data_IF_944512745293
#
_entry.id   IF_944512745293
#
_cell.length_a   1.000
_cell.length_b   1.000
_cell.length_c   1.000
_cell.angle_alpha   90.00
_cell.angle_beta   90.00
_cell.angle_gamma   90.00
#
_symmetry.space_group_name_H-M   'P 1'
#
loop_
_entity.id
_entity.type
_entity.pdbx_description
1 polymer ?
#
# COMPACT_ATOMS: atom_id res chain seq x y z
N UNK A 1 -28.21 -1.40 20.91
CA UNK A 1 -27.20 -1.62 21.29
C UNK A 1 -27.26 -0.31 22.55
N UNK A 2 -26.89 -1.03 23.74
CA UNK A 2 -26.49 0.28 25.01
C UNK A 2 -25.46 0.85 24.77
N UNK A 3 -25.22 2.57 24.78
CA UNK A 3 -24.20 2.73 24.52
C UNK A 3 -22.37 2.07 24.90
N UNK A 4 -22.82 1.94 26.39
CA UNK A 4 -21.52 0.88 26.86
C UNK A 4 -21.20 -0.94 26.02
N UNK A 5 -21.93 -1.07 25.50
CA UNK A 5 -21.56 -2.61 24.88
C UNK A 5 -21.28 -1.72 22.99
N UNK A 6 -21.88 -0.84 22.66
CA UNK A 6 -21.28 -0.05 21.01
C UNK A 6 -19.59 -0.10 21.61
N UNK A 7 -19.23 0.59 22.87
CA UNK A 7 -17.82 1.17 23.28
C UNK A 7 -17.10 -0.16 23.35
N UNK A 8 -17.63 -1.21 24.14
CA UNK A 8 -16.98 -2.39 24.26
C UNK A 8 -16.50 -2.98 22.53
N UNK A 9 -17.44 -3.46 21.46
CA UNK A 9 -17.09 -3.69 20.19
C UNK A 9 -16.15 -3.10 19.87
N UNK A 10 -16.40 -1.73 19.63
CA UNK A 10 -15.61 0.04 18.92
C UNK A 10 -15.45 0.96 19.90
N UNK A 11 -14.01 0.17 20.56
CA UNK A 11 -13.49 0.90 21.15
C UNK A 11 -12.40 2.16 21.04
N UNK A 12 -12.18 3.19 21.58
CA UNK A 12 -11.40 3.95 21.33
C UNK A 12 -12.62 5.73 20.21
N UNK A 13 -11.83 6.74 20.18
CA UNK A 13 -11.88 7.90 19.82
C UNK A 13 -11.78 8.35 18.37
N UNK A 14 -11.57 7.03 17.51
CA UNK A 14 -11.06 7.46 16.71
C UNK A 14 -11.78 7.76 15.15
N UNK A 15 -11.72 7.74 13.88
CA UNK A 15 -13.12 8.11 13.10
C UNK A 15 -13.84 7.07 12.65
N UNK A 16 -12.89 5.73 12.89
CA UNK A 16 -13.45 4.24 12.19
C UNK A 16 -13.96 3.65 13.84
N UNK A 17 -13.23 4.01 14.60
CA UNK A 17 -14.55 3.75 15.88
C UNK A 17 -15.95 4.36 15.71
N UNK A 18 -15.90 5.55 15.78
CA UNK A 18 -17.26 6.23 15.67
C UNK A 18 -17.67 6.30 14.45
N UNK A 19 -17.49 5.95 13.43
CA UNK A 19 -18.13 5.25 12.41
C UNK A 19 -18.83 4.27 12.68
N UNK A 20 -18.20 2.99 13.09
CA UNK A 20 -18.52 1.77 13.21
C UNK A 20 -19.47 1.50 14.51
N UNK A 21 -19.51 2.23 15.35
CA UNK A 21 -20.73 2.85 16.63
C UNK A 21 -21.53 3.29 16.10
N UNK A 22 -22.07 4.47 14.84
CA UNK A 22 -23.05 4.85 13.75
C UNK A 22 -23.70 4.27 12.98
N UNK A 23 -22.93 3.56 12.74
CA UNK A 23 -23.47 2.39 11.38
C UNK A 23 -24.65 1.57 11.71
N UNK A 24 -25.56 0.92 10.76
CA UNK A 24 -26.78 0.80 10.87
C UNK A 24 -26.65 -0.66 10.72
N UNK A 25 -25.98 -1.55 11.85
CA UNK A 25 -25.33 -3.12 11.54
C UNK A 25 -27.05 -4.00 11.85
N UNK A 26 -27.80 -3.36 11.81
CA UNK A 26 -29.12 -4.25 11.72
C UNK A 26 -29.67 -5.17 10.37
N UNK A 27 -29.41 -3.85 9.88
CA UNK A 27 -30.23 -4.03 8.06
C UNK A 27 -28.70 -5.07 7.31
N UNK A 28 -27.39 -4.73 8.27
CA UNK A 28 -26.31 -4.96 7.77
C UNK A 28 -25.88 -6.96 7.43
N UNK A 29 -25.37 -7.18 6.00
CA UNK A 29 -25.30 -8.69 6.06
C UNK A 29 -24.60 -9.53 7.18
N UNK A 30 -23.91 -8.18 8.05
CA UNK A 30 -22.84 -9.08 9.30
C UNK A 30 -23.92 -8.74 10.52
N UNK A 31 -25.46 -8.09 10.42
CA UNK A 31 -26.22 -8.33 11.80
C UNK A 31 -25.61 -6.96 12.73
N UNK A 32 -26.45 -7.45 13.96
CA UNK A 32 -25.76 -6.92 15.36
C UNK A 32 -24.94 -7.04 15.70
N UNK A 33 -23.86 -6.07 15.98
CA UNK A 33 -22.51 -6.58 16.86
C UNK A 33 -22.26 -7.17 18.47
N UNK A 34 -23.40 -7.33 19.27
CA UNK A 34 -23.55 -8.34 20.38
C UNK A 34 -23.80 -9.71 19.42
N UNK A 35 -24.53 -9.98 18.36
CA UNK A 35 -24.55 -11.60 17.83
C UNK A 35 -23.40 -11.76 17.36
N UNK A 36 -22.79 -10.83 16.70
CA UNK A 36 -21.11 -11.67 16.12
C UNK A 36 -20.24 -11.97 16.48
N UNK A 37 -19.54 -13.09 16.00
CA UNK A 37 -18.65 -14.51 16.73
C UNK A 37 -17.66 -13.60 17.78
N UNK A 38 -16.95 -14.54 18.51
CA UNK A 38 -16.20 -13.77 19.69
C UNK A 38 -14.98 -13.47 18.97
N UNK A 39 -14.63 -14.17 17.41
CA UNK A 39 -13.54 -13.86 16.63
C UNK A 39 -13.64 -12.71 15.84
N UNK A 40 -14.71 -12.04 15.60
CA UNK A 40 -14.59 -10.89 14.38
C UNK A 40 -15.11 -9.50 15.34
N UNK A 41 -15.52 -9.63 17.08
CA UNK A 41 -15.46 -9.22 18.05
C UNK A 41 -14.10 -8.40 18.27
N UNK A 42 -13.48 -9.44 18.57
CA UNK A 42 -12.01 -9.47 19.17
C UNK A 42 -11.11 -9.28 17.70
N UNK A 43 -11.04 -9.14 16.33
CA UNK A 43 -10.56 -8.65 15.36
C UNK A 43 -10.79 -7.12 15.34
N UNK A 44 -11.72 -6.71 15.21
CA UNK A 44 -12.37 -5.26 15.39
C UNK A 44 -11.82 -4.63 16.31
N UNK A 45 -11.87 -5.00 17.59
CA UNK A 45 -11.11 -4.41 18.53
C UNK A 45 -9.35 -4.33 18.85
N UNK A 46 -8.28 -5.66 18.10
CA UNK A 46 -7.38 -5.53 17.81
C UNK A 46 -6.99 -4.34 16.54
N UNK A 47 -8.30 -4.24 15.78
CA UNK A 47 -8.00 -3.48 14.31
C UNK A 47 -8.42 -1.60 14.93
N UNK A 48 -9.15 -1.67 15.09
CA UNK A 48 -9.46 -0.31 15.94
C UNK A 48 -8.51 0.33 16.95
N UNK A 49 -7.68 -0.61 17.86
CA UNK A 49 -6.49 0.01 18.74
C UNK A 49 -5.33 -0.14 18.10
N UNK A 50 -5.10 -0.37 17.21
CA UNK A 50 -3.76 -0.68 16.46
C UNK A 50 -3.45 0.65 15.74
N UNK A 51 -2.20 1.17 15.66
CA UNK A 51 -1.26 2.25 15.16
C UNK A 51 -0.90 2.04 14.29
N UNK A 52 -1.22 0.11 13.51
CA UNK A 52 -0.42 -0.28 12.14
C UNK A 52 -1.93 -0.55 11.53
N UNK A 53 -1.52 0.04 9.88
CA UNK A 53 -2.93 -0.33 9.20
C UNK A 53 -3.64 -1.78 9.38
N UNK A 54 -4.78 -2.17 9.40
CA UNK A 54 -5.19 -2.95 9.25
C UNK A 54 -6.92 -3.01 8.50
N UNK A 55 -6.75 -3.97 8.51
CA UNK A 55 -8.13 -4.87 7.69
C UNK A 55 -8.80 -5.98 8.25
N UNK A 56 -10.38 -5.91 8.67
CA UNK A 56 -10.89 -6.74 8.81
C UNK A 56 -12.05 -7.61 7.27
N UNK A 57 -11.68 -8.38 6.95
CA UNK A 57 -12.20 -8.90 5.63
C UNK A 57 -13.39 -9.90 6.37
N UNK A 58 -14.54 -9.85 5.99
CA UNK A 58 -15.60 -10.45 6.70
C UNK A 58 -16.95 -11.16 6.08
N UNK A 59 -16.94 -12.36 5.63
CA UNK A 59 -17.61 -12.87 5.23
C UNK A 59 -17.68 -13.56 3.82
N UNK A 60 -18.11 -13.99 3.17
CA UNK A 60 -18.10 -14.66 1.64
C UNK A 60 -18.08 -13.42 1.18
N UNK A 61 -18.30 -12.23 0.89
CA UNK A 61 -18.22 -10.86 0.33
C UNK A 61 -17.15 -10.69 0.59
N UNK A 62 -15.89 -10.40 1.37
CA UNK A 62 -14.98 -9.86 2.13
C UNK A 62 -15.38 -8.50 2.25
N UNK A 63 -16.16 -8.57 2.79
CA UNK A 63 -16.80 -7.01 3.82
C UNK A 63 -15.99 -6.64 4.24
N UNK A 64 -15.66 -5.08 3.89
CA UNK A 64 -14.55 -4.11 4.60
C UNK A 64 -14.27 -3.52 5.66
N UNK A 65 -13.70 -3.85 6.89
CA UNK A 65 -13.56 -3.47 8.27
C UNK A 65 -12.08 -2.76 8.33
N UNK A 66 -11.80 -1.60 8.78
CA UNK A 66 -10.78 -1.33 8.75
C UNK A 66 -10.21 0.08 9.76
N UNK A 67 -8.84 0.65 10.19
CA UNK A 67 -8.99 1.23 11.17
C UNK A 67 -8.41 2.76 10.47
N UNK A 68 -8.07 3.72 11.74
CA UNK A 68 -7.77 5.19 11.27
C UNK A 68 -6.57 5.13 10.23
N UNK A 69 -5.67 4.25 11.02
CA UNK A 69 -4.04 3.90 10.88
C UNK A 69 -4.13 3.59 8.83
N UNK A 70 -4.97 3.25 8.13
CA UNK A 70 -5.73 2.47 6.99
C UNK A 70 -6.05 3.42 6.50
N UNK A 71 -6.66 4.69 6.67
CA UNK A 71 -7.31 5.76 6.23
C UNK A 71 -6.55 6.20 4.93
N UNK A 72 -5.31 7.02 5.21
CA UNK A 72 -4.14 7.55 4.51
C UNK A 72 -3.98 6.72 3.15
N UNK A 73 -4.05 5.20 3.06
CA UNK A 73 -3.51 3.98 2.10
C UNK A 73 -5.03 3.85 1.63
N UNK A 74 -6.58 4.52 2.04
CA UNK A 74 -7.36 4.68 0.59
C UNK A 74 -7.70 5.67 -0.02
N UNK A 75 -6.85 6.78 0.14
CA UNK A 75 -7.14 8.07 -0.53
C UNK A 75 -8.55 8.63 -0.94
N UNK A 76 -9.19 9.03 -1.74
CA UNK A 76 -10.40 8.83 -2.17
C UNK A 76 -11.01 7.96 -2.36
N UNK A 77 -10.79 6.99 -2.09
CA UNK A 77 -11.42 6.10 -1.69
C UNK A 77 -12.14 6.04 -0.60
N UNK A 78 -12.18 6.41 0.45
CA UNK A 78 -13.02 6.60 1.89
C UNK A 78 -14.31 7.39 1.33
N UNK A 79 -15.23 7.04 2.13
CA UNK A 79 -15.58 5.89 2.93
C UNK A 79 -15.59 4.60 2.51
N UNK A 80 -14.99 3.71 2.89
CA UNK A 80 -14.96 2.28 2.47
C UNK A 80 -15.94 1.09 3.71
N UNK A 81 -16.26 1.45 4.70
CA UNK A 81 -16.69 1.06 5.37
C UNK A 81 -18.12 -0.02 5.25
N UNK A 82 -17.70 -1.41 4.95
CA UNK A 82 -18.42 -3.02 4.76
C UNK A 82 -18.98 -2.27 3.63
N UNK A 83 -18.20 -1.75 2.71
CA UNK A 83 -18.57 -2.05 1.23
C UNK A 83 -17.40 -3.48 0.62
N UNK A 84 -18.16 -4.65 0.21
CA UNK A 84 -17.17 -5.32 -1.01
C UNK A 84 -15.99 -5.34 -1.47
N UNK A 85 -14.69 -6.07 -0.77
CA UNK A 85 -13.26 -5.70 -1.02
C UNK A 85 -12.73 -5.46 -2.87
N UNK A 86 -13.99 -6.06 -3.50
CA UNK A 86 -13.92 -5.66 -5.22
C UNK A 86 -13.88 -4.44 -5.29
N UNK A 87 -14.96 -4.25 -4.95
CA UNK A 87 -15.85 -2.59 -4.80
C UNK A 87 -14.47 -1.72 -4.70
N UNK A 88 -13.95 -1.61 -3.77
CA UNK A 88 -13.09 -0.76 -2.81
C UNK A 88 -11.55 -1.01 -4.01
N UNK A 89 -11.26 -2.57 -4.02
CA UNK A 89 -10.10 -2.19 -4.65
C UNK A 89 -9.83 -3.23 -6.15
N UNK A 90 -10.82 -2.61 -7.01
CA UNK A 90 -11.36 -3.18 -8.08
C UNK A 90 -10.08 -3.36 -9.15
N UNK A 91 -8.97 -2.34 -9.66
CA UNK A 91 -8.16 -2.28 -10.08
C UNK A 91 -6.93 -3.19 -9.53
N UNK A 92 -6.62 -3.91 -8.40
CA UNK A 92 -5.85 -4.72 -7.46
C UNK A 92 -6.65 -6.15 -7.35
N UNK A 93 -7.49 -6.22 -7.47
CA UNK A 93 -8.29 -7.17 -6.92
C UNK A 93 -8.07 -8.48 -7.85
N UNK A 94 -7.72 -8.82 -9.29
CA UNK A 94 -7.41 -10.02 -9.94
C UNK A 94 -5.56 -10.35 -9.16
N UNK A 95 -5.14 -9.14 -8.47
CA UNK A 95 -4.09 -9.88 -7.48
C UNK A 95 -4.33 -10.17 -6.22
N UNK A 96 -5.19 -9.71 -5.45
CA UNK A 96 -5.28 -10.08 -4.08
C UNK A 96 -6.76 -10.70 -4.04
N UNK A 97 -7.25 -10.48 -4.50
CA UNK A 97 -8.76 -11.30 -4.50
C UNK A 97 -8.59 -12.83 -4.81
N UNK A 98 -7.80 -13.27 -5.28
CA UNK A 98 -7.48 -15.14 -5.59
C UNK A 98 -6.22 -15.33 -4.13
N UNK A 99 -5.49 -14.38 -3.38
CA UNK A 99 -5.08 -15.04 -2.21
C UNK A 99 -5.76 -14.70 -1.19
N UNK A 100 -6.61 -13.52 -0.81
CA UNK A 100 -8.13 -13.79 -0.01
C UNK A 100 -8.64 -14.86 -0.30
N UNK A 101 -9.58 -15.24 -1.12
CA UNK A 101 -9.88 -16.27 -1.70
C UNK A 101 -9.18 -17.84 -1.24
N UNK A 102 -8.09 -17.58 -1.49
CA UNK A 102 -6.98 -18.81 -0.98
C UNK A 102 -7.08 -18.76 0.48
N UNK A 103 -7.18 -17.86 1.25
CA UNK A 103 -6.96 -17.82 3.05
C UNK A 103 -7.92 -18.42 3.35
N UNK A 104 -9.63 -17.96 2.32
CA UNK A 104 -10.90 -18.46 3.08
C UNK A 104 -10.95 -19.85 3.18
N UNK A 105 -10.67 -20.28 1.60
CA UNK A 105 -10.97 -22.02 1.63
C UNK A 105 -9.77 -22.77 2.38
N UNK A 106 -8.68 -22.49 2.29
CA UNK A 106 -7.65 -23.24 2.96
C UNK A 106 -7.14 -23.38 4.12
N UNK A 107 -7.76 -22.04 4.82
CA UNK A 107 -7.22 -21.53 6.33
C UNK A 107 -5.30 -21.14 6.33
N UNK A 108 -4.63 -21.10 5.07
CA UNK A 108 -3.09 -21.11 5.38
C UNK A 108 -3.14 -19.58 5.16
N UNK A 109 -2.50 -18.79 6.17
CA UNK A 109 -1.99 -17.32 5.95
C UNK A 109 -1.15 -17.65 4.59
N UNK A 110 -1.11 -16.15 3.80
CA UNK A 110 0.03 -15.90 3.23
C UNK A 110 0.59 -14.41 3.75
N UNK A 111 1.88 -14.45 2.99
CA UNK A 111 2.79 -13.20 2.82
C UNK A 111 2.84 -12.73 1.36
N UNK A 112 2.95 -11.53 1.86
CA UNK A 112 3.96 -10.62 0.13
C UNK A 112 4.75 -9.73 0.56
N UNK A 113 6.15 -9.40 0.20
CA UNK A 113 6.70 -8.33 0.85
C UNK A 113 7.15 -7.68 -0.77
N UNK A 114 6.94 -6.29 -0.73
CA UNK A 114 7.53 -5.18 -1.33
C UNK A 114 6.98 -5.68 -2.35
N UNK A 115 5.42 -6.35 -2.39
CA UNK A 115 4.52 -6.95 -3.94
C UNK A 115 4.21 -5.56 -4.91
N UNK A 116 4.36 -5.14 -5.58
CA UNK A 116 3.94 -3.91 -6.95
C UNK A 116 2.64 -4.29 -6.98
N UNK A 117 1.74 -2.90 -6.40
CA UNK A 117 0.60 -3.34 -6.59
C UNK A 117 0.04 -1.74 -7.12
N UNK A 118 0.01 -1.60 -8.36
CA UNK A 118 -0.49 -0.18 -9.39
C UNK A 118 -1.93 0.39 -8.98
N UNK A 119 -2.05 1.55 -7.93
CA UNK A 119 -3.33 1.61 -7.88
C UNK A 119 -3.91 3.16 -8.44
N UNK A 120 -5.15 3.47 -8.48
CA UNK A 120 -5.71 4.40 -8.21
C UNK A 120 -6.36 5.12 -7.47
N UNK A 121 -5.56 5.85 -6.15
CA UNK A 121 -5.96 6.42 -5.13
C UNK A 121 -6.40 7.62 -5.13
N UNK A 122 -5.83 8.75 -6.20
CA UNK A 122 -6.08 9.89 -6.34
C UNK A 122 -6.76 10.26 -7.44
N UNK A 123 -6.43 9.93 -8.21
CA UNK A 123 -7.36 10.17 -9.36
C UNK A 123 -6.39 9.80 -10.33
N UNK A 124 -4.98 9.08 -10.27
CA UNK A 124 -4.23 9.21 -11.00
C UNK A 124 -3.08 7.65 -10.58
N UNK A 125 -3.08 7.09 -11.91
CA UNK A 125 -2.03 5.29 -11.16
C UNK A 125 -1.04 6.16 -10.62
N UNK A 126 -0.56 5.35 -9.49
CA UNK A 126 0.47 5.36 -8.42
C UNK A 126 1.01 3.91 -8.35
N UNK A 127 2.65 4.02 -8.76
CA UNK A 127 3.19 2.86 -8.34
C UNK A 127 3.56 2.45 -6.94
N UNK A 128 3.06 1.53 -6.53
CA UNK A 128 2.91 1.33 -4.90
C UNK A 128 3.39 0.09 -5.06
N UNK A 129 4.06 -0.22 -3.79
CA UNK A 129 4.63 -1.41 -3.35
C UNK A 129 4.25 -1.67 -1.73
N UNK A 130 4.12 -2.66 -1.34
CA UNK A 130 3.19 -3.58 -0.28
C UNK A 130 3.98 -4.39 0.68
N UNK A 131 4.21 -4.25 1.87
CA UNK A 131 4.01 -5.75 2.60
C UNK A 131 3.28 -5.94 3.07
N UNK A 132 2.16 -7.11 3.15
CA UNK A 132 1.26 -7.57 3.94
C UNK A 132 1.30 -8.90 4.29
N UNK A 133 0.25 -9.34 5.21
CA UNK A 133 -0.49 -10.31 5.62
C UNK A 133 -1.18 -10.86 5.51
N UNK A 134 -2.21 -12.08 4.92
CA UNK A 134 -3.55 -12.50 5.06
C UNK A 134 -3.53 -13.72 6.18
N UNK A 135 -4.18 -13.48 7.26
CA UNK A 135 -4.18 -14.59 7.96
C UNK A 135 -5.68 -15.02 8.19
N UNK A 136 -5.86 -15.83 8.44
CA UNK A 136 -7.60 -16.21 8.82
C UNK A 136 -8.24 -16.32 9.76
N UNK A 137 -8.91 -15.18 9.71
CA UNK A 137 -10.62 -15.63 11.00
C UNK A 137 -11.25 -16.70 11.20
N UNK A 138 -11.16 -17.92 11.76
CA UNK A 138 -12.21 -18.58 12.30
C UNK A 138 -13.29 -18.11 12.95
N UNK A 139 -14.20 -18.86 12.96
CA UNK A 139 -15.48 -18.24 13.28
C UNK A 139 -15.35 -19.49 14.76
N UNK A 140 -16.98 -19.48 15.96
CA UNK A 140 -16.26 -20.70 16.86
C UNK A 140 -16.84 -21.83 16.52
N UNK A 141 -16.90 -22.56 15.55
CA UNK A 141 -17.51 -23.76 14.66
C UNK A 141 -16.02 -23.96 14.19
N UNK A 142 -14.93 -23.56 13.93
CA UNK A 142 -13.84 -23.71 13.84
C UNK A 142 -13.59 -22.91 11.88
N UNK A 143 -14.49 -22.48 11.58
CA UNK A 143 -14.41 -22.47 9.95
C UNK A 143 -13.96 -20.85 9.59
N UNK A 144 -13.59 -20.98 8.75
CA UNK A 144 -13.15 -19.77 8.26
C UNK A 144 -13.98 -18.91 7.83
N UNK A 145 -14.30 -17.84 8.06
CA UNK A 145 -15.16 -16.73 7.91
C UNK A 145 -14.90 -15.29 7.20
N UNK A 146 -13.58 -15.09 7.80
CA UNK A 146 -13.01 -13.86 7.30
C UNK A 146 -11.15 -14.13 7.16
N UNK A 147 -10.75 -12.88 6.48
CA UNK A 147 -9.09 -12.36 6.98
C UNK A 147 -8.64 -11.17 7.13
N UNK A 148 -7.67 -11.57 8.33
CA UNK A 148 -7.01 -10.28 8.92
C UNK A 148 -6.25 -10.13 8.34
N UNK A 149 -5.85 -8.68 8.31
CA UNK A 149 -4.73 -8.65 7.04
C UNK A 149 -3.96 -6.82 8.16
N UNK A 150 -2.66 -7.25 8.12
CA UNK A 150 -2.07 -6.43 8.75
C UNK A 150 -1.09 -5.88 7.58
N UNK A 151 -0.89 -4.72 7.05
CA UNK A 151 -0.45 -4.30 5.91
C UNK A 151 0.63 -2.94 5.87
N UNK A 152 1.33 -2.80 5.11
CA UNK A 152 2.23 -1.80 4.77
C UNK A 152 2.57 -1.61 3.59
N UNK A 153 2.42 -0.02 3.36
CA UNK A 153 3.26 0.58 1.95
C UNK A 153 4.33 0.50 2.19
N UNK A 154 5.46 -0.25 1.47
CA UNK A 154 6.53 0.26 1.11
C UNK A 154 7.40 1.00 0.15
N UNK A 155 6.42 1.50 -0.39
CA UNK A 155 6.96 2.09 -1.66
C UNK A 155 7.80 3.43 -1.39
N UNK A 156 8.31 4.12 -0.83
CA UNK A 156 9.07 5.01 -0.73
C UNK A 156 10.58 4.04 0.09
N UNK A 157 10.71 2.89 0.47
CA UNK A 157 12.07 2.02 0.87
C UNK A 157 12.23 1.22 -0.72
N UNK A 158 11.53 0.96 -1.33
CA UNK A 158 11.53 0.30 -2.73
C UNK A 158 12.06 0.94 -4.02
N UNK A 159 11.42 2.50 -4.10
CA UNK A 159 12.12 3.77 -4.79
C UNK A 159 13.23 3.81 -3.98
N UNK A 160 13.67 3.96 -3.06
CA UNK A 160 14.31 4.47 -2.86
C UNK A 160 15.85 3.80 -2.46
N UNK A 161 16.20 2.36 -2.81
CA UNK A 161 16.65 1.32 -2.56
C UNK A 161 17.30 1.63 -4.24
N UNK A 162 15.99 1.66 -5.31
CA UNK A 162 16.69 1.62 -6.30
C UNK A 162 17.23 3.11 -6.76
N UNK A 163 17.02 4.02 -6.49
CA UNK A 163 17.97 5.39 -6.59
C UNK A 163 18.73 5.43 -6.23
N UNK A 164 18.97 4.90 -4.85
CA UNK A 164 20.08 4.29 -4.09
C UNK A 164 21.27 3.41 -5.16
N UNK A 165 21.30 2.52 -5.67
CA UNK A 165 21.75 1.70 -6.64
C UNK A 165 22.08 2.30 -7.95
N UNK A 166 21.14 3.15 -7.96
CA UNK A 166 21.73 4.11 -9.39
C UNK A 166 22.60 4.92 -9.08
N UNK A 167 22.61 6.20 -8.45
CA UNK A 167 24.15 6.81 -7.61
C UNK A 167 24.94 6.11 -7.42
N UNK A 168 25.33 4.93 -6.62
CA UNK A 168 26.36 4.17 -6.37
C UNK A 168 27.16 3.65 -7.87
N UNK A 169 26.42 3.29 -8.44
CA UNK A 169 26.60 3.07 -10.30
C UNK A 169 26.96 4.32 -10.83
N UNK A 170 26.82 4.89 -10.50
CA UNK A 170 26.89 6.50 -11.13
C UNK A 170 28.79 6.83 -10.81
N UNK A 171 28.45 7.33 -9.49
CA UNK A 171 29.61 7.51 -8.37
C UNK A 171 30.80 6.28 -8.82
N UNK A 172 30.79 4.67 -8.93
CA UNK A 172 31.61 3.81 -9.28
C UNK A 172 31.90 4.07 -10.87
N UNK A 173 31.33 4.55 -12.13
CA UNK A 173 31.43 4.79 -13.69
C UNK A 173 31.95 6.07 -13.62
N UNK A 174 32.00 6.89 -13.02
CA UNK A 174 32.43 8.87 -12.87
C UNK A 174 34.05 8.56 -12.52
N UNK A 175 34.80 7.59 -11.36
CA UNK A 175 36.03 7.29 -10.72
C UNK A 175 36.50 6.24 -11.84
N UNK A 176 36.20 6.47 -12.83
CA UNK A 176 36.63 5.64 -14.00
C UNK A 176 37.35 5.83 -15.35
N UNK A 177 36.65 7.06 -15.57
CA UNK A 177 36.44 8.08 -16.46
C UNK A 177 37.83 8.70 -16.89
N UNK A 178 38.66 8.98 -18.09
CA UNK A 178 39.74 9.59 -18.21
C UNK A 178 39.40 11.01 -19.11
N UNK A 179 38.23 11.42 -19.11
CA UNK A 179 37.82 12.69 -19.96
C UNK A 179 36.00 13.23 -19.53
N UNK A 180 36.19 14.16 -19.37
CA UNK A 180 34.35 14.53 -19.62
C UNK A 180 34.02 14.01 -20.25
N UNK A 181 34.36 13.76 -21.73
CA UNK A 181 33.26 13.26 -23.03
C UNK A 181 32.79 11.78 -22.44
N UNK A 182 34.01 10.81 -21.92
CA UNK A 182 33.74 9.48 -21.42
C UNK A 182 32.64 9.57 -20.15
N UNK A 183 33.09 10.51 -19.18
CA UNK A 183 32.31 10.75 -18.21
C UNK A 183 30.61 10.51 -18.36
N UNK A 184 30.47 11.38 -19.11
CA UNK A 184 29.57 12.01 -20.07
C UNK A 184 28.67 10.70 -20.59
N UNK A 185 29.14 9.83 -21.66
CA UNK A 185 29.03 8.63 -21.84
C UNK A 185 28.35 7.56 -20.73
N UNK A 186 29.28 7.08 -19.84
CA UNK A 186 29.11 6.38 -19.12
C UNK A 186 28.01 6.90 -18.46
N UNK A 187 27.56 7.91 -17.88
CA UNK A 187 26.57 8.38 -17.11
C UNK A 187 25.31 8.36 -18.09
N UNK A 188 24.93 8.45 -19.22
CA UNK A 188 24.07 8.37 -19.98
C UNK A 188 23.83 6.87 -20.38
N UNK A 189 24.63 6.38 -20.54
CA UNK A 189 24.62 4.59 -20.78
C UNK A 189 24.10 3.83 -19.41
N UNK A 190 24.41 4.31 -18.23
CA UNK A 190 23.63 3.93 -16.99
C UNK A 190 22.64 4.64 -16.41
N UNK A 191 22.49 5.59 -16.94
CA UNK A 191 20.44 5.91 -17.01
C UNK A 191 19.70 5.33 -17.66
N UNK A 192 20.52 5.40 -18.82
CA UNK A 192 19.36 4.53 -20.12
C UNK A 192 19.07 3.09 -19.31
N UNK A 193 19.77 2.35 -18.36
CA UNK A 193 19.91 1.18 -17.66
C UNK A 193 18.75 0.75 -16.67
N UNK A 194 18.10 2.39 -16.44
CA UNK A 194 17.21 2.49 -15.17
C UNK A 194 16.23 3.46 -15.79
N UNK A 195 15.34 3.01 -16.75
CA UNK A 195 13.68 4.00 -16.78
C UNK A 195 13.09 4.45 -15.91
N UNK A 196 13.07 3.47 -15.08
CA UNK A 196 11.94 3.35 -13.58
C UNK A 196 12.76 4.72 -12.75
N UNK A 197 14.05 4.47 -12.67
CA UNK A 197 14.25 5.94 -11.77
C UNK A 197 14.33 7.54 -12.71
N UNK A 198 14.76 7.17 -14.14
CA UNK A 198 15.41 8.43 -14.61
C UNK A 198 14.15 8.12 -16.05
N UNK A 199 13.47 8.47 -16.20
CA UNK A 199 12.84 8.15 -17.49
C UNK A 199 12.97 8.92 -18.49
N UNK A 200 14.06 10.44 -18.61
CA UNK A 200 15.09 10.70 -19.53
C UNK A 200 16.00 11.65 -18.85
N UNK A 201 16.91 11.58 -19.63
CA UNK A 201 18.40 12.35 -19.32
C UNK A 201 18.63 13.05 -20.64
N UNK A 202 19.48 14.51 -20.11
CA UNK A 202 20.15 15.02 -21.08
C UNK A 202 21.13 16.00 -20.53
N UNK A 203 22.62 15.16 -21.08
CA UNK A 203 23.76 15.67 -20.92
C UNK A 203 24.30 17.52 -21.49
N UNK A 204 24.59 17.99 -20.86
CA UNK A 204 25.06 19.55 -21.58
C UNK A 204 26.16 19.66 -21.67
N UNK A 205 27.61 19.73 -22.49
CA UNK A 205 28.61 19.97 -21.78
C UNK A 205 29.08 21.65 -22.84
N UNK A 206 29.48 22.37 -22.01
CA UNK A 206 30.07 23.85 -22.32
C UNK A 206 31.52 23.72 -22.56
N UNK A 207 31.21 23.82 -24.21
CA UNK A 207 32.34 24.08 -24.92
C UNK A 207 33.52 25.05 -24.42
N UNK A 208 34.84 24.92 -24.58
CA UNK A 208 35.81 26.34 -24.09
C UNK A 208 35.41 27.29 -24.53
N UNK A 209 35.32 28.64 -23.76
CA UNK A 209 35.04 30.18 -24.19
C UNK A 209 35.74 29.71 -25.31
N UNK A 210 34.77 30.62 -26.76
CA UNK A 210 35.92 31.02 -27.54
C UNK A 210 36.28 32.41 -27.08
N UNK A 211 37.88 31.82 -27.38
CA UNK A 211 38.96 33.13 -27.12
C UNK A 211 38.11 34.45 -28.24
N UNK A 212 37.93 35.39 -27.22
CA UNK A 212 37.43 37.19 -28.10
C UNK A 212 38.37 37.16 -28.85
N UNK A 213 37.57 37.29 -29.99
CA UNK A 213 38.40 37.60 -31.73
C UNK A 213 39.57 38.90 -30.84
N UNK A 214 40.76 39.18 -31.54
CA UNK A 214 41.81 40.12 -31.24
C UNK A 214 41.32 40.40 -32.32
N UNK A 215 40.72 41.98 -31.95
CA UNK A 215 40.64 42.77 -33.49
C UNK A 215 41.85 43.47 -34.17
N UNK A 216 42.55 42.65 -34.72
CA UNK A 216 43.97 43.15 -35.32
C UNK A 216 43.28 44.46 -36.14
N UNK A 217 43.56 46.21 -36.13
CA UNK A 217 43.68 47.07 -36.53
C UNK A 217 44.72 47.18 -37.92
#
# INVERSE_FOLDING_TARGET
>A
MSSGQAELTFPGDGEMARRMRAYPWAGSPLGDPPDWPASLRTACRICLTSRFPMIVWWGEELRFLYNDAYLPLLGNKHPALMRRGDQVWGEIWPTVGPMLDSVMHTGQATWSEDLLLPMDRHGYWEETYWTYSYSPLHDDDGTVRGVFTAVKETTEEVVGRRRLAVLQHLGAQAGQARSVAEACDLVVRSLERAPEVVPFAAVYLRGPAATPFEESF
#
